data_IF_427337954168
#
_entry.id   IF_427337954168
#
_cell.length_a   1.000
_cell.length_b   1.000
_cell.length_c   1.000
_cell.angle_alpha   90.00
_cell.angle_beta   90.00
_cell.angle_gamma   90.00
#
_symmetry.space_group_name_H-M   'P 1'
#
loop_
_entity.id
_entity.type
_entity.pdbx_description
1 polymer ?
#
# COMPACT_ATOMS: atom_id res chain seq x y z
N UNK A 1 9.86 11.53 -6.88
CA UNK A 1 8.97 12.25 -5.69
C UNK A 1 7.39 11.56 -5.71
N UNK A 2 6.94 10.56 -4.64
CA UNK A 2 5.54 10.03 -5.29
C UNK A 2 4.54 11.09 -4.90
N UNK A 3 3.45 10.48 -5.86
CA UNK A 3 2.59 12.07 -5.87
C UNK A 3 0.80 11.00 -5.75
N UNK A 4 0.40 12.15 -4.84
CA UNK A 4 -1.11 11.64 -4.48
C UNK A 4 -1.78 10.79 -5.66
N UNK A 5 -2.33 9.92 -4.66
CA UNK A 5 -3.85 9.45 -5.89
C UNK A 5 -4.50 10.59 -5.99
N UNK A 6 -5.08 10.39 -7.72
CA UNK A 6 -6.20 11.69 -8.06
C UNK A 6 -7.54 11.87 -7.09
N UNK A 7 -7.68 10.75 -6.43
CA UNK A 7 -8.48 10.43 -5.65
C UNK A 7 -8.78 11.13 -4.07
N UNK A 8 -7.34 11.15 -3.87
CA UNK A 8 -6.74 11.76 -2.47
C UNK A 8 -7.03 13.26 -2.83
N UNK A 9 -6.22 13.48 -4.23
CA UNK A 9 -5.95 15.17 -4.12
C UNK A 9 -7.48 15.92 -4.73
N UNK A 10 -8.34 15.49 -5.47
CA UNK A 10 -9.99 15.66 -5.40
C UNK A 10 -10.42 15.86 -3.99
N UNK A 11 -10.72 15.04 -2.89
CA UNK A 11 -10.59 15.29 -1.47
C UNK A 11 -10.27 16.37 -1.21
N UNK A 12 -8.99 16.68 -1.35
CA UNK A 12 -7.63 17.66 -0.55
C UNK A 12 -8.54 19.06 -1.20
N UNK A 13 -8.54 19.14 -2.50
CA UNK A 13 -9.40 20.20 -3.04
C UNK A 13 -10.72 20.78 -2.19
N UNK A 14 -11.98 19.67 -2.05
CA UNK A 14 -13.06 19.65 -1.38
C UNK A 14 -12.76 19.95 0.00
N UNK A 15 -11.88 19.88 0.61
CA UNK A 15 -11.51 20.32 2.39
C UNK A 15 -10.82 21.62 2.21
N UNK A 16 -9.85 21.87 0.94
CA UNK A 16 -9.63 23.56 0.96
C UNK A 16 -10.42 24.50 0.77
N UNK A 17 -11.42 24.39 -0.09
CA UNK A 17 -12.55 24.74 0.15
C UNK A 17 -13.11 25.73 1.45
N UNK A 18 -13.51 24.38 2.16
CA UNK A 18 -13.97 24.94 3.81
C UNK A 18 -13.26 24.76 4.22
N UNK A 19 -11.89 24.78 4.71
CA UNK A 19 -10.80 25.06 5.09
C UNK A 19 -10.56 26.89 4.64
N UNK A 20 -10.44 26.60 3.23
CA UNK A 20 -10.47 28.76 3.42
C UNK A 20 -11.45 29.67 3.52
N UNK A 21 -12.91 29.00 4.09
CA UNK A 21 -14.01 29.71 4.09
C UNK A 21 -13.79 29.76 5.91
N UNK A 22 -13.84 28.85 6.34
CA UNK A 22 -13.74 28.64 7.76
C UNK A 22 -12.02 29.44 8.17
N UNK A 23 -10.92 29.98 7.36
CA UNK A 23 -10.36 30.91 7.25
C UNK A 23 -10.77 32.21 7.83
N UNK A 24 -10.97 32.63 6.69
CA UNK A 24 -11.20 33.88 6.26
C UNK A 24 -12.46 34.60 6.90
N UNK A 25 -13.78 33.96 7.37
CA UNK A 25 -14.59 34.28 7.66
C UNK A 25 -15.34 34.54 9.00
N UNK A 26 -14.25 32.97 9.74
CA UNK A 26 -14.62 33.04 11.11
C UNK A 26 -14.71 34.40 11.94
N UNK A 27 -13.49 35.41 12.06
CA UNK A 27 -14.14 36.26 13.00
C UNK A 27 -15.26 37.25 12.50
N UNK A 28 -15.49 37.15 11.42
CA UNK A 28 -17.38 37.98 11.18
C UNK A 28 -18.38 37.19 11.43
N UNK A 29 -18.04 35.80 11.29
CA UNK A 29 -19.55 34.74 11.51
C UNK A 29 -19.21 34.37 13.07
N UNK A 30 -18.13 34.33 13.82
CA UNK A 30 -18.35 34.25 15.16
C UNK A 30 -19.12 35.35 15.42
N UNK A 31 -18.45 36.82 15.13
CA UNK A 31 -19.30 37.94 16.22
C UNK A 31 -20.95 37.35 16.09
N UNK A 32 -21.07 37.35 14.97
CA UNK A 32 -22.54 37.48 14.39
C UNK A 32 -23.13 36.29 15.13
N UNK A 33 -22.82 35.20 15.11
CA UNK A 33 -23.00 33.99 16.06
C UNK A 33 -23.38 34.39 17.29
N UNK A 34 -22.29 35.22 18.22
CA UNK A 34 -22.44 35.09 19.31
C UNK A 34 -23.58 36.35 19.81
N UNK A 35 -23.96 37.00 18.89
CA UNK A 35 -24.81 38.05 18.98
C UNK A 35 -26.48 37.30 18.84
N UNK A 36 -26.43 36.10 18.46
CA UNK A 36 -27.34 35.59 18.62
C UNK A 36 -27.81 34.76 19.45
N UNK A 37 -26.33 33.79 19.83
CA UNK A 37 -26.42 32.72 20.55
C UNK A 37 -26.44 33.31 22.10
N UNK A 38 -25.88 34.65 22.28
CA UNK A 38 -25.22 34.98 23.93
C UNK A 38 -26.06 36.66 23.36
N UNK A 39 -27.06 36.73 23.47
CA UNK A 39 -27.41 38.66 23.95
C UNK A 39 -26.98 38.73 24.99
N UNK A 40 -26.16 38.41 25.95
CA UNK A 40 -26.34 39.08 27.17
C UNK A 40 -24.65 38.92 27.22
N UNK A 41 -23.95 38.34 26.70
CA UNK A 41 -22.72 37.99 26.45
C UNK A 41 -22.15 36.50 26.45
N UNK A 42 -20.92 35.92 25.66
CA UNK A 42 -20.62 34.75 25.34
C UNK A 42 -19.86 34.19 26.44
N UNK A 43 -19.84 33.20 26.64
CA UNK A 43 -19.06 32.50 28.20
C UNK A 43 -17.48 32.68 27.96
N UNK A 44 -16.66 33.11 29.18
CA UNK A 44 -15.42 33.12 28.86
C UNK A 44 -14.44 32.29 28.39
N UNK A 45 -15.25 31.01 28.74
CA UNK A 45 -14.47 29.38 28.93
C UNK A 45 -14.45 28.86 27.26
N UNK A 46 -15.47 29.22 26.31
CA UNK A 46 -15.48 28.66 24.94
C UNK A 46 -16.42 29.84 24.27
N UNK A 47 -15.86 30.50 23.14
CA UNK A 47 -16.36 31.24 22.34
C UNK A 47 -17.36 30.32 21.13
N UNK A 48 -17.58 31.21 20.14
CA UNK A 48 -18.08 31.01 19.24
C UNK A 48 -16.95 30.65 18.19
N UNK A 49 -16.25 31.47 17.67
CA UNK A 49 -14.93 31.68 17.30
C UNK A 49 -13.71 30.07 17.77
N UNK A 50 -13.92 29.90 18.88
CA UNK A 50 -13.33 28.42 19.59
C UNK A 50 -13.37 27.58 18.77
N UNK A 51 -15.09 27.37 19.05
CA UNK A 51 -15.92 26.39 18.07
C UNK A 51 -15.26 25.90 16.75
N UNK A 52 -15.91 27.30 16.16
CA UNK A 52 -15.97 27.11 14.66
C UNK A 52 -14.40 26.57 14.19
N UNK A 53 -13.23 27.45 15.16
CA UNK A 53 -11.61 26.96 14.73
C UNK A 53 -11.50 25.36 15.00
N UNK A 54 -12.17 24.93 16.51
CA UNK A 54 -11.51 23.37 16.14
C UNK A 54 -12.63 22.52 15.03
N UNK A 55 -13.57 23.12 14.64
CA UNK A 55 -14.54 22.17 13.47
C UNK A 55 -13.24 22.67 11.99
N UNK A 56 -12.68 23.88 11.97
CA UNK A 56 -11.58 23.45 11.07
C UNK A 56 -10.44 22.59 11.51
N UNK A 57 -9.64 23.01 12.31
CA UNK A 57 -8.52 22.11 12.50
C UNK A 57 -8.63 20.56 12.71
N UNK A 58 -10.34 20.17 13.10
CA UNK A 58 -10.66 18.83 12.60
C UNK A 58 -10.39 17.96 11.10
N UNK A 59 -11.11 19.13 10.60
CA UNK A 59 -11.16 18.70 9.35
C UNK A 59 -9.67 18.86 8.68
N UNK A 60 -8.40 19.52 8.82
CA UNK A 60 -7.52 20.29 8.40
C UNK A 60 -6.69 18.43 9.02
N UNK A 61 -6.34 18.47 10.00
CA UNK A 61 -5.70 17.20 10.71
C UNK A 61 -6.36 15.97 10.12
N UNK A 62 -7.44 15.63 9.53
CA UNK A 62 -7.91 14.20 8.96
C UNK A 62 -8.02 14.54 7.74
N UNK A 63 -8.12 15.72 6.95
CA UNK A 63 -7.31 15.79 5.32
C UNK A 63 -6.22 15.12 5.30
N UNK A 64 -5.30 15.86 6.76
CA UNK A 64 -3.79 15.59 6.05
C UNK A 64 -3.58 14.27 6.82
N UNK A 65 -4.22 13.68 7.70
CA UNK A 65 -4.16 12.33 7.69
C UNK A 65 -4.39 11.13 6.90
N UNK A 66 -5.46 11.75 5.93
CA UNK A 66 -5.66 10.54 4.78
C UNK A 66 -4.84 10.61 3.94
N UNK A 67 -4.19 12.41 3.81
CA UNK A 67 -3.34 12.59 2.14
C UNK A 67 -1.69 11.52 2.59
N UNK A 68 -1.33 11.72 4.18
CA UNK A 68 -0.58 11.14 4.79
C UNK A 68 -0.34 9.23 4.29
N UNK A 69 -1.42 8.91 4.37
CA UNK A 69 -1.79 7.27 4.61
C UNK A 69 -1.85 6.73 2.86
N UNK A 70 -2.19 7.90 1.91
CA UNK A 70 -2.51 7.29 0.88
C UNK A 70 -1.04 7.23 0.18
N UNK A 71 0.18 8.30 0.59
CA UNK A 71 1.52 8.86 0.10
C UNK A 71 2.21 7.67 1.04
N UNK A 72 2.06 7.05 2.17
CA UNK A 72 2.74 5.61 3.26
C UNK A 72 2.28 4.48 1.67
N UNK A 73 1.15 4.31 1.56
CA UNK A 73 1.23 3.16 0.27
C UNK A 73 1.64 3.24 -1.12
N UNK A 74 1.23 4.55 -1.35
CA UNK A 74 2.22 4.37 -2.53
C UNK A 74 3.47 4.32 -2.47
N UNK A 75 4.28 4.25 -1.70
CA UNK A 75 5.84 4.08 -1.28
C UNK A 75 5.93 2.89 -1.36
N UNK A 76 4.82 2.13 -0.47
CA UNK A 76 4.82 0.24 -0.24
C UNK A 76 4.77 -0.31 -1.52
N UNK A 77 4.00 0.60 -2.22
CA UNK A 77 3.66 -0.35 -3.52
C UNK A 77 4.64 -0.09 -4.92
N UNK A 78 5.76 0.90 -4.56
CA UNK A 78 6.84 1.39 -5.08
C UNK A 78 8.15 0.12 -4.83
N UNK A 79 7.92 0.05 -3.87
CA UNK A 79 9.00 -0.42 -3.33
C UNK A 79 9.19 -2.24 -3.54
N UNK A 80 7.80 -2.93 -4.44
CA UNK A 80 7.34 -4.22 -4.39
C UNK A 80 8.16 -4.86 -5.38
N UNK A 81 8.84 -4.19 -6.43
CA UNK A 81 9.13 -4.85 -7.86
C UNK A 81 10.45 -5.44 -6.99
N UNK A 82 11.37 -4.87 -6.75
CA UNK A 82 13.07 -5.97 -6.38
C UNK A 82 12.79 -7.10 -5.50
N UNK A 83 11.87 -7.14 -4.47
CA UNK A 83 11.85 -8.37 -4.08
C UNK A 83 11.29 -9.53 -4.97
N UNK A 84 9.93 -8.96 -6.22
CA UNK A 84 9.38 -9.53 -7.09
C UNK A 84 10.61 -10.23 -7.98
N UNK A 85 11.25 -9.40 -8.48
CA UNK A 85 12.09 -9.66 -9.64
C UNK A 85 13.15 -10.61 -8.97
N UNK A 86 14.10 -10.68 -7.66
CA UNK A 86 14.61 -11.62 -6.84
C UNK A 86 14.36 -13.29 -6.95
N UNK A 87 12.95 -12.64 -6.18
CA UNK A 87 11.92 -14.32 -6.17
C UNK A 87 12.19 -14.57 -7.51
N UNK A 88 11.71 -14.52 -8.71
CA UNK A 88 11.73 -14.71 -10.49
C UNK A 88 13.01 -15.41 -10.61
N UNK A 89 14.40 -14.42 -9.88
CA UNK A 89 15.80 -14.88 -10.31
C UNK A 89 16.01 -16.11 -9.31
N UNK A 90 15.54 -16.14 -7.98
CA UNK A 90 15.88 -17.49 -7.57
C UNK A 90 15.46 -18.25 -8.18
N UNK A 91 13.85 -18.85 -8.49
CA UNK A 91 13.22 -19.99 -8.69
C UNK A 91 14.01 -20.45 -10.11
N UNK A 92 14.18 -18.94 -11.21
CA UNK A 92 14.67 -19.85 -12.52
C UNK A 92 16.22 -19.74 -12.24
N UNK A 93 16.95 -19.70 -11.72
CA UNK A 93 18.33 -20.36 -10.98
C UNK A 93 18.15 -21.72 -10.56
N UNK A 94 17.53 -21.74 -9.84
CA UNK A 94 16.87 -23.14 -9.18
C UNK A 94 16.38 -24.24 -10.23
N UNK A 95 15.90 -23.62 -10.89
CA UNK A 95 14.98 -24.42 -12.06
C UNK A 95 16.43 -24.98 -13.12
N UNK A 96 17.10 -23.68 -13.32
CA UNK A 96 18.40 -24.40 -14.13
C UNK A 96 19.52 -25.44 -13.21
N UNK A 97 19.77 -24.73 -11.98
CA UNK A 97 20.29 -26.11 -11.53
C UNK A 97 19.37 -27.47 -11.31
N UNK A 98 18.61 -27.98 -11.46
CA UNK A 98 17.78 -29.09 -11.45
C UNK A 98 17.87 -29.36 -12.76
N UNK A 99 17.47 -29.20 -13.77
CA UNK A 99 17.67 -29.29 -14.94
C UNK A 99 19.22 -29.76 -15.55
N UNK A 100 20.46 -28.68 -15.14
CA UNK A 100 21.43 -29.07 -15.25
C UNK A 100 21.93 -30.74 -14.32
N UNK A 101 21.28 -30.58 -13.28
CA UNK A 101 21.72 -31.84 -12.62
C UNK A 101 21.30 -33.11 -13.07
N UNK A 102 19.84 -32.60 -13.65
CA UNK A 102 19.11 -34.09 -14.32
C UNK A 102 19.86 -34.69 -15.61
N UNK A 103 20.14 -33.40 -16.41
CA UNK A 103 21.03 -34.02 -17.63
C UNK A 103 21.87 -34.64 -17.65
N UNK A 104 23.26 -33.93 -16.45
CA UNK A 104 24.58 -34.87 -15.78
C UNK A 104 24.10 -36.29 -15.60
N UNK A 105 23.31 -35.99 -14.47
CA UNK A 105 23.14 -37.46 -14.22
C UNK A 105 22.46 -38.36 -15.21
N UNK A 106 21.35 -38.07 -16.00
CA UNK A 106 21.19 -38.95 -17.36
C UNK A 106 22.32 -39.19 -18.13
N UNK A 107 22.94 -38.23 -18.58
CA UNK A 107 23.89 -38.37 -19.44
C UNK A 107 25.19 -39.25 -18.84
N UNK A 108 25.95 -39.00 -18.25
CA UNK A 108 26.79 -39.42 -17.25
C UNK A 108 26.35 -41.14 -16.84
N UNK A 109 25.16 -41.22 -16.11
CA UNK A 109 25.12 -42.33 -15.19
C UNK A 109 23.43 -43.11 -15.82
N UNK A 110 22.94 -42.68 -16.72
CA UNK A 110 21.55 -43.06 -17.42
C UNK A 110 20.48 -42.66 -16.84
N UNK A 111 19.81 -42.66 -17.55
CA UNK A 111 18.24 -41.97 -17.55
C UNK A 111 17.57 -42.49 -16.00
N UNK A 112 17.40 -43.85 -15.78
CA UNK A 112 16.98 -44.40 -14.53
C UNK A 112 17.88 -43.74 -12.92
N UNK A 113 19.16 -43.45 -13.23
CA UNK A 113 19.76 -42.82 -11.98
C UNK A 113 19.42 -41.63 -12.11
N UNK A 114 19.31 -40.56 -12.80
CA UNK A 114 18.70 -38.83 -12.74
C UNK A 114 17.27 -39.07 -12.18
N UNK A 115 16.42 -39.96 -12.44
CA UNK A 115 15.09 -40.56 -11.98
C UNK A 115 15.61 -40.65 -10.45
N UNK A 116 16.22 -41.89 -10.05
CA UNK A 116 16.82 -42.35 -8.66
C UNK A 116 16.84 -41.13 -7.64
N UNK A 117 17.35 -39.87 -8.08
CA UNK A 117 17.57 -38.69 -7.19
C UNK A 117 16.55 -38.05 -7.07
N UNK A 118 15.55 -38.30 -7.59
CA UNK A 118 13.68 -37.48 -7.26
C UNK A 118 13.70 -36.22 -7.99
N UNK A 119 14.50 -35.91 -9.46
CA UNK A 119 14.06 -35.03 -10.09
C UNK A 119 13.45 -35.46 -11.20
N UNK A 120 12.17 -34.80 -11.48
CA UNK A 120 11.34 -35.25 -12.62
C UNK A 120 11.61 -34.80 -13.69
N UNK A 121 10.92 -35.46 -14.71
CA UNK A 121 11.24 -35.02 -16.01
C UNK A 121 10.90 -33.46 -16.69
N UNK A 122 9.81 -33.46 -16.09
CA UNK A 122 9.22 -31.64 -16.37
C UNK A 122 9.74 -31.29 -14.50
N UNK A 123 10.50 -29.80 -15.17
CA UNK A 123 10.70 -29.37 -13.62
C UNK A 123 9.48 -28.41 -13.48
N UNK A 124 8.87 -28.34 -12.41
CA UNK A 124 7.56 -27.51 -11.64
C UNK A 124 8.22 -25.95 -11.78
N UNK A 125 7.13 -25.22 -12.96
CA UNK A 125 7.39 -23.58 -12.69
C UNK A 125 6.61 -23.17 -10.86
N UNK A 126 5.53 -23.98 -10.33
CA UNK A 126 5.55 -23.41 -9.21
C UNK A 126 6.59 -23.72 -7.87
N UNK A 127 6.90 -22.38 -7.43
CA UNK A 127 8.06 -22.14 -6.51
C UNK A 127 8.01 -23.31 -5.15
N UNK A 128 7.00 -23.67 -4.62
CA UNK A 128 6.89 -24.22 -3.62
C UNK A 128 7.15 -25.68 -3.83
N UNK A 129 6.47 -26.18 -5.22
CA UNK A 129 6.30 -27.30 -5.42
C UNK A 129 8.06 -27.41 -6.20
N UNK A 130 8.31 -26.78 -6.93
CA UNK A 130 9.86 -26.70 -7.09
C UNK A 130 10.90 -26.86 -5.77
N UNK A 131 10.40 -25.96 -4.52
CA UNK A 131 11.33 -26.08 -3.38
C UNK A 131 11.32 -27.84 -2.85
N UNK A 132 10.00 -27.95 -2.99
CA UNK A 132 9.65 -29.46 -2.32
C UNK A 132 10.92 -30.67 -3.13
N UNK A 133 10.84 -30.43 -4.55
CA UNK A 133 11.39 -31.09 -5.63
C UNK A 133 13.03 -30.90 -5.29
N UNK A 134 13.36 -29.59 -5.35
CA UNK A 134 14.73 -29.28 -4.83
C UNK A 134 15.25 -30.39 -3.55
N UNK A 135 14.86 -29.78 -2.10
CA UNK A 135 14.68 -30.48 -1.25
C UNK A 135 14.93 -32.34 -1.21
N UNK A 136 13.92 -32.81 -2.06
CA UNK A 136 13.96 -34.36 -2.16
C UNK A 136 15.50 -34.47 -2.49
N UNK A 137 15.77 -33.94 -3.46
CA UNK A 137 17.14 -33.99 -4.43
C UNK A 137 18.06 -34.08 -4.06
N UNK A 138 18.52 -32.61 -2.99
CA UNK A 138 19.49 -32.74 -2.19
C UNK A 138 19.72 -33.83 -0.93
N UNK A 139 18.53 -33.98 -0.53
CA UNK A 139 18.99 -35.21 0.85
C UNK A 139 18.74 -36.51 0.13
N UNK A 140 18.68 -36.72 -1.01
CA UNK A 140 18.96 -37.86 -1.61
C UNK A 140 20.34 -37.91 -2.12
N UNK A 141 20.88 -36.36 -2.48
CA UNK A 141 22.56 -36.38 -3.09
C UNK A 141 23.51 -37.06 -1.68
N UNK A 142 22.88 -36.47 -0.53
CA UNK A 142 23.41 -36.69 0.89
C UNK A 142 23.22 -38.03 1.24
N UNK A 143 22.46 -38.75 1.42
CA UNK A 143 22.19 -39.92 2.26
C UNK A 143 22.27 -41.39 0.84
N UNK A 144 21.91 -41.27 -0.60
CA UNK A 144 21.62 -42.09 -1.37
C UNK A 144 23.54 -42.45 -2.06
N UNK A 145 24.14 -43.27 -1.78
CA UNK A 145 25.22 -43.29 -2.41
C UNK A 145 25.59 -44.29 -4.02
N UNK A 146 25.97 -42.61 -4.48
CA UNK A 146 25.81 -42.76 -6.02
C UNK A 146 27.13 -44.16 -5.93
N UNK A 147 26.65 -45.26 -6.43
CA UNK A 147 27.32 -46.78 -6.68
C UNK A 147 27.77 -46.91 -8.08
N UNK A 148 26.32 -46.12 -8.92
CA UNK A 148 26.85 -46.38 -10.60
C UNK A 148 27.84 -46.12 -11.07
N UNK A 149 28.69 -46.74 -12.08
CA UNK A 149 29.63 -46.66 -12.82
C UNK A 149 29.60 -45.55 -13.73
N UNK A 150 30.56 -44.14 -13.76
CA UNK A 150 29.80 -43.64 -15.09
C UNK A 150 30.52 -43.89 -16.16
N UNK A 151 29.47 -43.28 -17.20
CA UNK A 151 29.85 -43.88 -18.53
C UNK A 151 31.06 -43.15 -19.17
N UNK A 152 31.49 -41.82 -18.46
CA UNK A 152 32.29 -41.01 -18.66
C UNK A 152 32.84 -40.53 -17.43
N UNK A 153 34.24 -41.55 -17.22
CA UNK A 153 34.76 -41.12 -16.27
C UNK A 153 35.13 -39.51 -15.68
N UNK A 154 35.68 -38.68 -16.47
CA UNK A 154 36.37 -37.53 -16.26
C UNK A 154 34.72 -36.71 -15.68
N UNK A 155 33.75 -36.60 -16.07
CA UNK A 155 32.47 -36.46 -15.92
C UNK A 155 31.58 -36.73 -14.82
N UNK A 156 32.51 -37.46 -13.43
CA UNK A 156 31.90 -38.38 -12.50
C UNK A 156 31.18 -37.03 -11.95
N UNK A 157 30.29 -37.01 -11.13
CA UNK A 157 29.34 -35.99 -10.33
C UNK A 157 30.01 -35.85 -9.17
N UNK A 158 30.66 -35.28 -7.93
CA UNK A 158 30.49 -35.15 -6.17
C UNK A 158 29.02 -34.82 -5.52
N UNK A 159 28.66 -35.71 -5.44
CA UNK A 159 26.90 -35.79 -4.90
C UNK A 159 26.97 -35.00 -3.76
N UNK A 160 27.64 -34.64 -2.77
CA UNK A 160 28.23 -34.38 -1.57
C UNK A 160 28.20 -32.44 -1.73
N UNK A 161 29.19 -32.17 -3.43
CA UNK A 161 29.12 -30.81 -3.23
C UNK A 161 27.72 -30.08 -4.21
N UNK A 162 27.11 -31.35 -5.18
CA UNK A 162 25.73 -30.99 -5.79
C UNK A 162 24.69 -31.10 -4.34
N UNK A 163 24.63 -31.36 -3.45
CA UNK A 163 23.72 -31.33 -2.65
C UNK A 163 24.13 -29.64 -1.94
N UNK A 164 25.19 -29.22 -1.47
CA UNK A 164 25.95 -27.94 -1.00
C UNK A 164 25.32 -26.72 -1.91
N UNK A 165 25.37 -26.91 -3.36
CA UNK A 165 24.46 -26.03 -4.14
C UNK A 165 23.56 -25.67 -4.07
N UNK A 166 23.07 -27.02 -4.40
CA UNK A 166 21.64 -27.27 -4.17
C UNK A 166 20.72 -26.52 -3.17
N UNK A 167 21.69 -26.95 -1.94
CA UNK A 167 21.05 -26.62 -0.37
C UNK A 167 20.96 -25.12 -0.41
N UNK A 168 22.28 -24.57 -1.11
CA UNK A 168 22.19 -22.98 -1.20
C UNK A 168 21.27 -22.31 -1.73
N UNK A 169 20.71 -22.76 -2.67
CA UNK A 169 19.92 -22.58 -4.00
C UNK A 169 18.23 -22.27 -3.21
N UNK A 170 17.97 -23.05 -2.08
CA UNK A 170 17.07 -23.78 -1.80
C UNK A 170 16.66 -22.41 -0.81
N UNK A 171 17.88 -21.82 0.30
CA UNK A 171 17.68 -21.08 1.11
C UNK A 171 17.41 -19.99 0.47
N UNK A 172 18.13 -19.28 -0.70
CA UNK A 172 18.03 -18.18 -1.29
C UNK A 172 16.93 -18.53 -1.57
N UNK A 173 16.11 -19.11 -2.33
CA UNK A 173 14.59 -19.20 -2.79
C UNK A 173 13.59 -19.04 -1.81
N UNK A 174 13.90 -19.78 -0.73
CA UNK A 174 13.30 -19.45 0.62
C UNK A 174 13.10 -18.08 0.89
N UNK A 175 14.23 -17.62 1.50
CA UNK A 175 14.45 -16.24 2.00
C UNK A 175 13.69 -15.03 0.75
N UNK A 176 14.01 -15.02 -0.40
CA UNK A 176 13.46 -14.54 -1.31
C UNK A 176 11.84 -14.34 -1.13
N UNK A 177 11.19 -15.65 -1.39
CA UNK A 177 9.95 -15.59 -1.47
C UNK A 177 8.95 -15.44 0.20
N UNK A 178 9.78 -15.47 1.30
CA UNK A 178 9.43 -14.77 2.24
C UNK A 178 9.57 -13.25 2.57
N UNK A 179 10.60 -12.74 2.00
CA UNK A 179 10.66 -11.20 1.24
C UNK A 179 9.05 -11.07 0.50
N UNK A 180 9.17 -11.46 -0.35
CA UNK A 180 7.96 -10.95 -1.04
C UNK A 180 6.59 -11.15 -0.17
N UNK A 181 6.36 -12.14 0.65
CA UNK A 181 5.13 -12.57 1.72
C UNK A 181 5.30 -11.44 2.27
N UNK A 182 6.45 -10.64 3.02
CA UNK A 182 6.49 -9.67 3.87
C UNK A 182 5.95 -8.79 3.27
N UNK A 183 6.28 -8.34 2.30
CA UNK A 183 5.78 -7.16 1.06
C UNK A 183 4.28 -6.90 0.68
N UNK A 184 4.28 -8.68 1.01
CA UNK A 184 2.25 -8.33 0.47
C UNK A 184 1.74 -8.02 1.69
N UNK A 185 2.22 -8.48 3.14
CA UNK A 185 1.16 -8.42 4.23
C UNK A 185 1.90 -6.68 4.68
N UNK A 186 2.63 -5.82 4.17
CA UNK A 186 2.90 -4.98 4.76
C UNK A 186 2.21 -3.75 3.38
N UNK A 187 2.17 -4.37 2.58
CA UNK A 187 0.83 -3.80 1.43
C UNK A 187 -0.54 -3.89 2.04
N UNK A 188 -0.75 -4.76 2.37
CA UNK A 188 -2.30 -5.16 2.90
C UNK A 188 -3.23 -4.46 4.02
N UNK A 189 -1.81 -4.43 5.03
CA UNK A 189 -1.69 -2.97 6.18
C UNK A 189 -2.03 -1.65 5.97
N UNK A 190 -1.04 -1.32 4.91
CA UNK A 190 -1.25 0.48 4.20
C UNK A 190 -2.11 0.56 3.70
N UNK A 191 -3.03 -0.55 2.83
CA UNK A 191 -4.22 -0.24 2.08
C UNK A 191 -4.80 -0.13 3.14
N UNK A 192 -5.17 -1.26 4.16
CA UNK A 192 -6.76 -0.80 5.14
C UNK A 192 -6.12 0.52 5.86
N UNK A 193 -4.87 1.06 6.60
CA UNK A 193 -4.79 2.26 6.67
C UNK A 193 -5.58 3.34 6.55
N UNK A 194 -4.71 3.07 4.83
CA UNK A 194 -5.23 4.54 3.93
C UNK A 194 -7.36 3.80 3.94
N UNK A 195 -7.50 2.95 3.67
CA UNK A 195 -9.12 2.81 3.82
C UNK A 195 -9.88 3.47 4.78
N UNK A 196 -9.23 3.38 5.96
CA UNK A 196 -9.60 3.80 7.55
C UNK A 196 -9.56 5.12 7.26
N UNK A 197 -8.68 5.85 6.90
CA UNK A 197 -8.68 7.51 6.55
C UNK A 197 -9.29 7.59 5.66
N UNK A 198 -9.36 7.47 4.80
CA UNK A 198 -10.61 7.84 3.75
C UNK A 198 -12.40 7.84 4.69
N UNK A 199 -12.56 6.80 5.15
CA UNK A 199 -13.69 6.74 5.65
C UNK A 199 -13.44 7.76 7.28
N UNK A 200 -12.73 7.77 7.67
CA UNK A 200 -12.76 8.83 8.97
C UNK A 200 -12.66 10.08 8.00
N UNK A 201 -12.03 10.32 7.06
CA UNK A 201 -12.31 11.66 6.34
C UNK A 201 -14.01 12.41 6.16
N UNK A 202 -14.51 11.07 5.04
CA UNK A 202 -15.77 11.61 4.86
C UNK A 202 -16.64 11.81 5.61
N UNK A 203 -16.90 10.62 7.42
CA UNK A 203 -17.28 11.44 7.75
C UNK A 203 -17.19 12.41 8.90
N UNK A 204 -15.80 12.91 9.19
CA UNK A 204 -15.40 13.86 9.32
C UNK A 204 -15.59 15.25 8.33
N UNK A 205 -15.75 15.27 7.11
CA UNK A 205 -15.87 16.23 6.00
C UNK A 205 -17.24 16.94 5.90
N UNK A 206 -18.45 15.52 6.01
CA UNK A 206 -19.88 15.58 6.13
C UNK A 206 -20.04 16.18 7.76
N UNK A 207 -19.81 15.97 8.73
CA UNK A 207 -20.07 16.84 9.75
C UNK A 207 -19.73 18.18 10.32
N UNK A 208 -18.26 18.05 9.82
CA UNK A 208 -17.96 19.81 9.34
C UNK A 208 -18.94 20.92 8.96
N UNK A 209 -19.08 20.34 7.65
CA UNK A 209 -19.53 21.03 6.63
C UNK A 209 -20.96 21.18 7.00
N UNK A 210 -22.02 20.14 7.44
CA UNK A 210 -23.13 20.20 7.52
C UNK A 210 -22.97 21.45 8.97
N UNK A 211 -22.40 21.24 10.40
CA UNK A 211 -22.52 22.04 11.09
C UNK A 211 -22.28 23.22 10.95
N UNK A 212 -21.03 23.78 9.96
CA UNK A 212 -20.71 24.83 9.69
C UNK A 212 -21.89 25.81 8.81
N UNK A 213 -22.45 25.00 7.84
CA UNK A 213 -23.59 25.64 6.99
C UNK A 213 -24.86 26.00 8.00
N UNK A 214 -24.79 25.40 9.03
CA UNK A 214 -26.12 25.55 9.88
C UNK A 214 -25.74 26.97 11.06
N UNK A 215 -24.77 26.00 11.50
CA UNK A 215 -23.90 27.81 12.40
C UNK A 215 -23.58 29.41 11.04
N UNK A 216 -23.27 29.19 9.88
CA UNK A 216 -23.00 30.20 9.01
C UNK A 216 -24.60 30.95 8.75
N UNK A 217 -25.21 30.00 8.54
CA UNK A 217 -26.81 30.32 8.15
C UNK A 217 -27.53 30.56 9.70
N UNK A 218 -27.10 30.74 10.54
CA UNK A 218 -27.86 31.06 11.81
C UNK A 218 -27.29 32.14 12.09
N UNK A 219 -26.01 32.76 11.86
CA UNK A 219 -25.60 34.22 11.72
C UNK A 219 -25.35 34.79 10.66
N UNK A 220 -26.72 34.34 9.75
CA UNK A 220 -27.46 35.27 8.79
C UNK A 220 -26.42 35.30 7.52
N UNK A 221 -25.32 34.55 7.23
CA UNK A 221 -24.32 34.33 6.09
C UNK A 221 -24.42 33.06 5.02
N UNK A 222 -25.46 33.14 4.58
CA UNK A 222 -26.53 31.97 3.86
C UNK A 222 -25.65 31.73 2.84
N UNK A 223 -25.33 33.03 2.16
CA UNK A 223 -24.55 32.75 0.99
C UNK A 223 -23.04 32.15 1.15
N UNK A 224 -22.56 32.30 2.19
CA UNK A 224 -21.55 31.54 2.96
C UNK A 224 -21.06 30.10 3.38
N UNK A 225 -22.45 29.96 3.29
CA UNK A 225 -23.02 28.34 3.53
C UNK A 225 -23.32 27.61 2.74
N UNK A 226 -23.91 28.38 1.58
CA UNK A 226 -24.05 27.51 0.45
C UNK A 226 -22.89 27.26 -0.17
N UNK A 227 -21.52 28.12 -0.04
CA UNK A 227 -20.41 27.91 -0.85
C UNK A 227 -19.78 26.62 -0.79
N UNK A 228 -19.84 26.34 0.66
CA UNK A 228 -19.20 24.93 1.58
C UNK A 228 -20.30 23.87 1.73
N UNK A 229 -21.17 24.16 1.05
CA UNK A 229 -22.34 22.99 1.23
C UNK A 229 -21.85 21.40 0.91
N UNK A 230 -21.93 20.23 1.53
CA UNK A 230 -21.63 18.67 1.08
C UNK A 230 -22.45 18.45 0.19
N UNK A 231 -22.17 18.72 -1.42
CA UNK A 231 -23.35 18.17 -2.53
C UNK A 231 -23.09 17.14 -2.53
N UNK A 232 -24.01 16.64 -3.55
CA UNK A 232 -23.54 15.04 -3.67
C UNK A 232 -22.38 14.53 -4.14
N UNK A 233 -22.06 15.47 -5.16
CA UNK A 233 -20.86 15.38 -5.73
C UNK A 233 -19.64 15.62 -5.06
N UNK A 234 -19.66 16.24 -4.07
CA UNK A 234 -18.53 16.28 -2.86
C UNK A 234 -18.44 15.07 -2.21
N UNK A 235 -19.40 14.60 -1.53
CA UNK A 235 -20.00 13.64 -0.95
C UNK A 235 -19.39 12.40 -1.96
N UNK A 236 -19.52 12.06 -2.98
CA UNK A 236 -18.94 11.39 -3.98
C UNK A 236 -17.12 11.36 -3.75
N UNK A 237 -16.54 12.36 -3.35
CA UNK A 237 -15.06 12.55 -3.38
C UNK A 237 -15.15 13.30 -5.07
N UNK A 238 -15.80 13.97 -5.26
CA UNK A 238 -15.65 14.74 -6.72
C UNK A 238 -15.86 16.52 -6.68
N UNK A 239 -14.75 17.24 -7.19
CA UNK A 239 -14.78 18.82 -6.80
C UNK A 239 -15.83 18.92 -7.39
N UNK A 240 -16.35 19.79 -7.33
CA UNK A 240 -17.20 21.62 -7.88
C UNK A 240 -16.22 22.11 -8.77
N UNK A 241 -16.36 22.88 -9.34
CA UNK A 241 -15.98 24.15 -10.61
C UNK A 241 -14.76 24.89 -9.64
N UNK A 242 -15.50 24.90 -8.37
CA UNK A 242 -15.00 26.17 -7.44
C UNK A 242 -13.69 25.73 -6.94
N UNK A 243 -14.23 24.03 -6.36
CA UNK A 243 -12.98 23.53 -5.61
C UNK A 243 -11.56 23.23 -6.87
N UNK A 244 -12.00 23.35 -7.87
CA UNK A 244 -10.70 23.07 -8.77
C UNK A 244 -10.54 24.46 -9.11
N UNK A 245 -10.64 25.56 -9.11
CA UNK A 245 -10.12 26.20 -9.89
C UNK A 245 -9.06 26.78 -8.35
N UNK A 246 -7.90 27.25 -9.22
CA UNK A 246 -6.92 28.47 -8.52
C UNK A 246 -7.55 28.77 -7.42
N UNK A 247 -6.71 29.25 -6.32
CA UNK A 247 -7.16 30.15 -5.30
C UNK A 247 -7.05 32.15 -5.46
N UNK A 248 -6.63 32.05 -6.72
CA UNK A 248 -6.25 33.43 -7.41
C UNK A 248 -7.61 34.34 -8.34
N UNK A 249 -8.66 33.30 -8.33
CA UNK A 249 -9.55 33.73 -9.17
C UNK A 249 -10.51 34.04 -8.11
N UNK A 250 -10.81 33.28 -7.31
CA UNK A 250 -12.06 33.80 -6.49
C UNK A 250 -12.63 35.25 -5.15
N UNK A 251 -11.44 36.11 -5.90
CA UNK A 251 -12.35 37.26 -5.98
C UNK A 251 -13.35 37.98 -6.97
N UNK A 252 -14.53 38.19 -6.85
CA UNK A 252 -15.61 38.83 -6.93
C UNK A 252 -17.14 38.80 -6.34
#
# INVERSE_FOLDING_TARGET
MSQPSKLIADRVAISRTVLTSLNEHVPEIAKDLEAVLFPEGAPKSLTAADLLHALRDLLARTTESMFAADLAHTRELADDDAPRALAEERVEGLKALLLSLRTTLASTYGVPVAAAYGIPSQIPDDPEVLLRVAGTSERLLRERPLVEPPKIKSLAIAPLAVSEDLGFAIVELKRALADVDREKREAILSQSTKTLAMARWLSTYQGVTEAACGLYALAGHAALAEGIRPTARRLAGLPEEEDAAPSTERSR
#
